data_IF_938653377968
#
_entry.id   IF_938653377968
#
_cell.length_a   1.000
_cell.length_b   1.000
_cell.length_c   1.000
_cell.angle_alpha   90.00
_cell.angle_beta   90.00
_cell.angle_gamma   90.00
#
_symmetry.space_group_name_H-M   'P 1'
#
loop_
_entity.id
_entity.type
_entity.pdbx_description
1 polymer ?
#
# COMPACT_ATOMS: atom_id res chain seq x y z
N UNK A 1 17.15 -9.04 -6.54
CA UNK A 1 15.78 -9.43 -6.94
C UNK A 1 15.01 -7.61 -7.33
N UNK A 2 14.75 -7.79 -8.50
CA UNK A 2 14.15 -6.65 -8.90
C UNK A 2 12.44 -6.42 -7.72
N UNK A 3 12.42 -5.20 -7.01
CA UNK A 3 11.27 -5.17 -6.32
C UNK A 3 9.57 -5.21 -7.22
N UNK A 4 9.55 -6.08 -6.77
CA UNK A 4 7.97 -6.50 -7.62
C UNK A 4 6.78 -5.18 -7.26
N UNK A 5 6.80 -4.65 -6.33
CA UNK A 5 6.34 -3.42 -6.32
C UNK A 5 6.40 -1.65 -6.26
N UNK A 6 7.24 -1.90 -7.54
CA UNK A 6 8.32 -0.96 -7.76
C UNK A 6 7.10 1.20 -7.67
N UNK A 7 6.04 0.55 -8.76
CA UNK A 7 4.35 1.65 -8.51
C UNK A 7 4.27 1.68 -7.47
N UNK A 8 4.01 1.12 -6.91
CA UNK A 8 2.91 1.35 -4.96
C UNK A 8 4.25 2.46 -4.56
N UNK A 9 5.66 1.63 -4.54
CA UNK A 9 6.44 2.47 -3.53
C UNK A 9 6.54 3.81 -4.36
N UNK A 10 6.74 4.07 -5.28
CA UNK A 10 6.91 5.59 -6.05
C UNK A 10 6.08 6.45 -5.62
N UNK A 11 4.56 5.98 -5.90
CA UNK A 11 3.64 6.26 -5.31
C UNK A 11 3.40 6.98 -3.65
N UNK A 12 3.82 5.63 -2.67
CA UNK A 12 4.35 6.45 -1.34
C UNK A 12 5.39 7.31 -1.48
N UNK A 13 6.24 7.35 -2.25
CA UNK A 13 7.34 7.91 -1.79
C UNK A 13 6.72 9.57 -2.38
N UNK A 14 5.93 9.77 -2.99
CA UNK A 14 5.31 10.68 -3.66
C UNK A 14 4.77 11.69 -2.40
N UNK A 15 3.57 10.48 -1.47
CA UNK A 15 3.13 10.91 -0.25
C UNK A 15 3.92 11.58 0.88
N UNK A 16 4.91 10.63 0.97
CA UNK A 16 5.60 11.08 1.91
C UNK A 16 6.54 12.56 1.70
N UNK A 17 6.90 12.86 0.61
CA UNK A 17 7.76 13.99 0.02
C UNK A 17 6.24 15.56 -0.52
N UNK A 18 5.01 14.76 -0.09
CA UNK A 18 4.00 16.09 -0.65
C UNK A 18 3.20 16.68 0.61
N UNK A 19 3.41 15.49 1.53
CA UNK A 19 2.51 15.54 2.83
C UNK A 19 3.78 15.66 4.57
N UNK A 20 3.51 17.01 4.83
CA UNK A 20 4.68 17.06 5.85
C UNK A 20 3.89 16.76 7.26
N UNK A 21 2.91 16.03 7.26
CA UNK A 21 2.54 15.96 8.38
C UNK A 21 2.87 14.49 9.52
N UNK A 22 3.17 14.32 10.36
CA UNK A 22 4.19 13.72 11.33
C UNK A 22 3.54 12.06 11.31
N UNK A 23 2.40 12.29 11.29
CA UNK A 23 1.35 11.23 11.09
C UNK A 23 0.99 10.60 10.42
N UNK A 24 1.40 10.93 8.38
CA UNK A 24 1.19 10.86 7.11
C UNK A 24 3.18 9.77 6.74
N UNK A 25 3.79 10.88 7.85
CA UNK A 25 5.33 10.40 7.87
C UNK A 25 5.68 8.85 8.38
N UNK A 26 5.12 8.85 9.84
CA UNK A 26 4.68 7.45 10.35
C UNK A 26 4.27 6.35 9.53
N UNK A 27 3.11 6.75 9.13
CA UNK A 27 2.45 5.65 8.08
C UNK A 27 3.37 5.10 7.21
N UNK A 28 3.98 6.18 6.41
CA UNK A 28 4.72 5.67 5.12
C UNK A 28 6.00 5.14 5.75
N UNK A 29 6.43 5.32 6.75
CA UNK A 29 7.39 4.57 7.30
C UNK A 29 7.06 2.92 7.65
N UNK A 30 5.79 3.31 8.39
CA UNK A 30 5.48 1.66 8.41
C UNK A 30 5.01 0.89 7.19
N UNK A 31 4.34 1.81 6.00
CA UNK A 31 3.74 1.01 4.65
C UNK A 31 5.15 0.23 3.67
N UNK A 32 6.58 1.53 4.03
CA UNK A 32 7.95 0.63 3.30
C UNK A 32 8.18 -0.37 4.14
N UNK A 33 8.42 -0.31 5.51
CA UNK A 33 8.83 -1.54 6.40
C UNK A 33 7.41 -2.72 6.08
N UNK A 34 6.67 -2.82 5.82
CA UNK A 34 5.78 -3.87 5.42
C UNK A 34 5.76 -4.34 4.27
N UNK A 35 5.65 -3.62 3.18
CA UNK A 35 6.27 -3.67 1.62
C UNK A 35 7.08 -4.67 1.68
N UNK A 36 8.88 -4.25 2.35
CA UNK A 36 9.66 -4.82 1.97
C UNK A 36 9.55 -6.22 2.71
N UNK A 37 8.82 -6.30 3.88
CA UNK A 37 8.76 -7.67 4.60
C UNK A 37 7.99 -8.45 3.63
N UNK A 38 6.85 -8.10 3.00
CA UNK A 38 6.35 -8.62 1.87
C UNK A 38 6.98 -9.29 1.00
N UNK A 39 7.56 -8.18 0.40
CA UNK A 39 8.93 -8.38 -1.00
C UNK A 39 9.87 -9.83 -0.35
N UNK A 40 10.25 -9.73 0.96
CA UNK A 40 11.51 -10.48 1.64
C UNK A 40 10.22 -11.78 1.78
N UNK A 41 9.25 -12.25 2.00
CA UNK A 41 8.81 -13.78 2.32
C UNK A 41 8.26 -14.20 0.99
N UNK A 42 8.43 -13.94 -0.18
CA UNK A 42 7.81 -14.46 -0.86
C UNK A 42 8.79 -15.58 -1.80
N UNK A 43 9.60 -15.95 -1.46
CA UNK A 43 10.76 -17.10 -1.15
C UNK A 43 10.68 -17.50 0.36
N UNK A 44 9.47 -17.75 0.86
CA UNK A 44 9.67 -17.59 2.30
C UNK A 44 8.26 -18.79 2.97
N UNK A 45 8.33 -19.40 3.89
CA UNK A 45 6.78 -20.10 4.37
C UNK A 45 5.81 -19.61 4.18
N UNK A 46 4.56 -20.44 3.61
CA UNK A 46 2.94 -19.47 3.68
C UNK A 46 3.05 -18.70 4.42
N UNK A 47 3.01 -19.64 5.62
CA UNK A 47 3.09 -18.53 7.15
C UNK A 47 3.47 -17.13 7.48
N UNK A 48 4.58 -17.11 6.97
CA UNK A 48 5.52 -15.52 6.66
C UNK A 48 4.72 -14.69 5.75
N UNK A 49 4.77 -15.18 4.72
CA UNK A 49 3.68 -14.70 3.37
C UNK A 49 2.32 -13.82 3.71
N UNK A 50 1.73 -14.70 4.72
CA UNK A 50 -0.07 -14.56 5.08
C UNK A 50 0.50 -13.06 6.11
N UNK A 51 1.23 -13.56 7.46
CA UNK A 51 1.59 -12.24 7.82
C UNK A 51 2.06 -11.02 7.52
N UNK A 52 3.09 -11.28 6.21
CA UNK A 52 3.41 -10.11 5.74
C UNK A 52 2.10 -9.41 5.15
N UNK A 53 1.37 -10.06 4.37
CA UNK A 53 -0.01 -9.42 3.84
C UNK A 53 -0.74 -9.09 4.73
N UNK A 54 -0.94 -9.22 5.95
CA UNK A 54 -1.70 -8.82 6.66
C UNK A 54 -0.93 -7.48 7.25
N UNK A 55 0.24 -7.08 7.71
CA UNK A 55 1.10 -6.05 7.93
C UNK A 55 0.72 -5.19 6.38
N UNK A 56 0.80 -5.67 5.66
CA UNK A 56 0.65 -4.62 4.40
C UNK A 56 -0.14 -4.10 4.29
N UNK A 57 -1.12 -5.11 4.92
CA UNK A 57 -2.85 -4.88 4.70
C UNK A 57 -3.46 -3.41 5.61
N UNK A 58 -2.90 -3.54 6.87
CA UNK A 58 -2.65 -2.45 8.10
C UNK A 58 -1.79 -1.56 7.53
N UNK A 59 -0.82 -1.60 7.12
CA UNK A 59 -0.30 -0.41 7.02
C UNK A 59 -0.34 0.24 5.23
N UNK A 60 -1.52 -0.03 4.77
CA UNK A 60 -2.20 0.59 3.85
C UNK A 60 -3.26 1.34 4.36
N UNK A 61 -4.40 0.91 5.28
CA UNK A 61 -4.87 1.25 5.56
C UNK A 61 -4.63 2.67 6.68
N UNK A 62 -3.37 2.06 7.67
CA UNK A 62 -2.72 3.65 8.35
C UNK A 62 -2.58 4.56 6.89
N UNK A 63 -1.83 4.39 6.03
CA UNK A 63 -1.75 5.46 4.89
C UNK A 63 -2.79 6.01 4.00
N UNK A 64 -4.02 5.01 3.56
CA UNK A 64 -4.99 5.57 3.15
C UNK A 64 -5.97 6.32 3.86
N UNK A 65 -6.09 5.99 4.89
CA UNK A 65 -7.16 6.40 6.13
C UNK A 65 -8.40 5.08 5.44
N UNK A 66 -8.50 4.08 4.90
CA UNK A 66 -9.24 3.35 4.67
C UNK A 66 -9.22 2.10 4.62
N UNK A 67 -9.70 1.18 5.47
CA UNK A 67 -9.34 -0.13 5.85
C UNK A 67 -9.45 -1.32 4.82
N UNK A 68 -10.30 -0.93 3.64
CA UNK A 68 -10.59 -1.70 2.32
C UNK A 68 -9.77 -1.23 1.15
N UNK A 69 -9.11 -0.51 1.19
CA UNK A 69 -8.59 0.08 -0.12
C UNK A 69 -7.25 -1.29 -0.30
N UNK A 70 -6.49 -1.81 0.66
CA UNK A 70 -5.87 -3.11 0.48
C UNK A 70 -6.42 -4.24 -0.33
N UNK A 71 -8.33 -4.33 0.23
CA UNK A 71 -9.14 -5.45 0.01
C UNK A 71 -9.55 -4.82 -1.83
N UNK A 72 -9.97 -3.93 -2.08
CA UNK A 72 -9.71 -3.52 -3.12
C UNK A 72 -9.20 -3.81 -4.67
N UNK A 73 -7.83 -3.54 -4.28
CA UNK A 73 -6.56 -3.55 -4.79
C UNK A 73 -6.35 -4.90 -4.71
N UNK A 74 -6.69 -5.67 -4.03
CA UNK A 74 -6.49 -7.60 -4.13
C UNK A 74 -7.69 -8.33 -4.88
N UNK A 75 -9.12 -7.91 -5.34
CA UNK A 75 -9.93 -8.32 -5.92
C UNK A 75 -10.50 -7.36 -6.74
N UNK A 76 -9.38 -6.69 -7.90
CA UNK A 76 -9.11 -5.59 -8.77
C UNK A 76 -9.15 -7.13 -10.14
N UNK A 77 -10.57 -7.52 -11.01
CA UNK A 77 -10.08 -8.12 -11.92
C UNK A 77 -9.36 -8.04 -12.63
N UNK A 78 -8.95 -6.56 -13.33
CA UNK A 78 -8.06 -6.65 -14.72
C UNK A 78 -6.39 -7.14 -14.46
N UNK A 79 -6.13 -7.41 -12.98
CA UNK A 79 -5.03 -7.26 -12.45
C UNK A 79 -4.74 -9.11 -12.26
N UNK A 80 -5.79 -10.06 -12.06
CA UNK A 80 -5.82 -11.34 -12.39
C UNK A 80 -5.83 -12.08 -10.99
N UNK A 81 -5.80 -11.30 -9.74
CA UNK A 81 -5.73 -11.99 -8.46
C UNK A 81 -3.92 -12.67 -7.93
N UNK A 82 -3.12 -12.26 -9.08
CA UNK A 82 -1.91 -12.93 -8.67
C UNK A 82 -1.04 -12.22 -7.59
N UNK A 83 -0.27 -12.43 -6.94
CA UNK A 83 0.58 -11.35 -5.86
C UNK A 83 1.68 -10.61 -6.46
N UNK A 84 1.81 -10.98 -8.06
CA UNK A 84 2.45 -10.25 -8.40
C UNK A 84 2.23 -9.25 -9.46
N UNK A 85 0.63 -8.82 -9.26
CA UNK A 85 0.08 -7.81 -10.42
C UNK A 85 -0.53 -7.00 -9.18
N UNK A 86 -0.19 -7.07 -7.71
CA UNK A 86 -0.44 -6.02 -6.42
C UNK A 86 -0.08 -4.71 -6.59
N UNK A 87 1.16 -4.75 -7.71
CA UNK A 87 1.79 -3.68 -7.72
C UNK A 87 1.00 -1.99 -8.28
N UNK A 88 0.28 -2.59 -9.69
CA UNK A 88 -0.78 -1.50 -10.28
C UNK A 88 -1.80 -1.21 -9.63
N UNK A 89 -2.60 -2.71 -8.96
CA UNK A 89 -3.72 -1.71 -8.29
C UNK A 89 -3.30 -0.94 -7.15
N UNK A 90 -2.87 -1.45 -6.62
CA UNK A 90 -2.27 -1.09 -4.88
C UNK A 90 -1.50 0.52 -5.41
N UNK A 91 -0.77 0.76 -6.07
CA UNK A 91 -0.46 1.90 -6.63
C UNK A 91 -1.35 2.68 -6.79
N UNK A 92 -2.55 2.74 -7.76
CA UNK A 92 -3.86 3.67 -8.14
C UNK A 92 -4.96 3.43 -6.48
N UNK A 93 -4.98 2.67 -5.88
CA UNK A 93 -5.63 2.46 -4.76
C UNK A 93 -4.86 3.95 -3.93
N UNK A 94 -3.21 3.97 -3.76
CA UNK A 94 -2.97 4.49 -2.34
C UNK A 94 -2.91 6.63 -4.08
N UNK A 95 -3.12 6.68 -5.52
CA UNK A 95 -3.13 7.44 -5.92
C UNK A 95 -4.73 8.30 -6.05
N UNK A 96 -5.77 7.39 -5.95
CA UNK A 96 -6.80 7.24 -5.62
C UNK A 96 -7.28 8.13 -4.27
N UNK A 97 -6.76 7.66 -3.12
CA UNK A 97 -6.84 8.29 -1.74
C UNK A 97 -5.75 9.51 -1.80
N UNK A 98 -5.08 10.22 -2.51
CA UNK A 98 -4.57 11.29 -3.06
C UNK A 98 -5.52 12.35 -3.76
N UNK A 99 -6.30 11.73 -4.63
CA UNK A 99 -7.22 12.59 -5.64
C UNK A 99 -8.46 12.87 -5.03
N UNK A 100 -8.66 11.80 -3.93
CA UNK A 100 -9.87 12.08 -3.26
C UNK A 100 -9.57 13.34 -2.67
N UNK A 101 -10.24 14.80 -2.60
CA UNK A 101 -10.19 15.61 -1.93
C UNK A 101 -11.20 15.18 -0.86
N UNK A 102 -10.24 15.93 0.35
CA UNK A 102 -10.39 15.79 1.82
C UNK A 102 -11.71 15.74 1.85
N UNK A 103 -13.18 15.41 1.67
CA UNK A 103 -14.44 15.62 2.29
C UNK A 103 -14.46 15.44 3.76
N UNK A 104 -13.40 16.33 4.01
CA UNK A 104 -13.19 16.95 5.78
C UNK A 104 -12.72 18.16 5.70
N UNK A 105 -13.10 19.34 5.48
CA UNK A 105 -12.85 20.45 5.76
C UNK A 105 -13.90 21.64 5.11
N UNK A 106 -15.40 21.20 5.49
CA UNK A 106 -16.21 22.85 5.51
C UNK A 106 -17.77 22.83 5.01
N UNK A 107 -18.76 23.14 6.12
CA UNK A 107 -19.86 23.29 6.10
C UNK A 107 -20.60 22.87 7.67
#
# INVERSE_FOLDING_TARGET
>A
MPSTLRRTRAVAERIQRHDHRESTHLACVRFFRALRAYEAAWGSTPGRLRQALEDLRSATADLTGDPDAFRRACRDPRHGGLPHSLDEPLAEQLRASLEAPSYAEAG
#
